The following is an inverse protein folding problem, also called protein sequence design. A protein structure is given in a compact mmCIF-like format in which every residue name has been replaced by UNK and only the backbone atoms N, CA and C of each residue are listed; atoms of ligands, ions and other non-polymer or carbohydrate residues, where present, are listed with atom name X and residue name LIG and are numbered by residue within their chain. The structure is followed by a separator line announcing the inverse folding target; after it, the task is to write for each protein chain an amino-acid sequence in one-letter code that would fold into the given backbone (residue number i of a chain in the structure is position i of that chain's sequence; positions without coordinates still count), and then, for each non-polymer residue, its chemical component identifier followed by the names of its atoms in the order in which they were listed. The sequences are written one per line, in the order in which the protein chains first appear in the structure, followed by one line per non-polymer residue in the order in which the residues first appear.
data_IF_538782620867
#
_entry.id   IF_538782620867
#
_cell.length_a   1.000
_cell.length_b   1.000
_cell.length_c   1.000
_cell.angle_alpha   90.00
_cell.angle_beta   90.00
_cell.angle_gamma   90.00
#
_symmetry.space_group_name_H-M   'P 1'
#
loop_
_entity.id
_entity.type
_entity.pdbx_description
1 polymer ?
#
# COMPACT_ATOMS: atom_id res chain seq x y z
N UNK A 1 -30.83 16.58 57.65
CA UNK A 1 -29.50 16.55 57.31
C UNK A 1 -29.83 15.25 56.21
N UNK A 2 -29.90 15.79 54.62
CA UNK A 2 -29.56 15.45 53.50
C UNK A 2 -28.77 15.61 52.58
N UNK A 3 -27.73 14.39 52.23
CA UNK A 3 -26.46 14.90 51.44
C UNK A 3 -26.67 14.70 49.99
N UNK A 4 -26.78 15.55 49.41
CA UNK A 4 -27.10 15.58 47.88
C UNK A 4 -25.40 14.80 47.24
N UNK A 5 -25.97 13.65 47.23
CA UNK A 5 -24.95 12.74 46.45
C UNK A 5 -25.22 13.89 44.49
N UNK A 6 -24.06 14.55 44.32
CA UNK A 6 -23.50 15.00 43.25
C UNK A 6 -23.42 14.22 42.23
N UNK A 7 -24.00 13.92 40.91
CA UNK A 7 -23.58 13.08 39.72
C UNK A 7 -22.35 13.46 39.24
N UNK A 8 -21.63 13.60 39.58
CA UNK A 8 -20.20 14.31 38.57
C UNK A 8 -19.11 13.56 39.31
N UNK A 9 -19.27 12.11 39.43
CA UNK A 9 -18.17 11.20 38.44
C UNK A 9 -18.08 11.39 37.68
N UNK A 10 -17.26 11.75 37.01
CA UNK A 10 -16.19 12.18 35.89
C UNK A 10 -16.36 10.65 35.05
N UNK A 11 -16.70 10.66 34.13
CA UNK A 11 -16.26 9.58 32.85
C UNK A 11 -14.98 10.02 32.28
N UNK A 12 -13.95 9.28 33.25
CA UNK A 12 -12.64 9.41 33.44
C UNK A 12 -12.37 7.87 33.06
N UNK A 13 -12.52 7.37 32.37
CA UNK A 13 -12.37 5.78 31.69
C UNK A 13 -12.28 5.48 30.56
N UNK A 14 -11.31 4.83 29.59
CA UNK A 14 -11.70 4.36 28.07
C UNK A 14 -11.44 5.11 27.32
N UNK A 15 -10.63 6.01 26.76
CA UNK A 15 -9.41 6.73 25.96
C UNK A 15 -8.24 5.61 25.97
N UNK A 16 -8.47 4.51 25.55
CA UNK A 16 -7.38 3.59 25.49
C UNK A 16 -7.30 2.80 24.30
N UNK A 17 -8.10 3.54 23.24
CA UNK A 17 -8.63 2.83 21.89
C UNK A 17 -8.25 3.33 20.60
N UNK A 18 -7.27 4.24 20.73
CA UNK A 18 -6.87 5.09 19.17
C UNK A 18 -5.21 5.36 19.04
N UNK A 19 -4.83 4.08 19.27
CA UNK A 19 -3.14 3.97 18.71
C UNK A 19 -2.23 3.18 17.58
N UNK A 20 -2.74 2.67 17.32
CA UNK A 20 -3.10 1.06 16.43
C UNK A 20 -3.05 1.54 15.15
N UNK A 21 -4.20 2.29 14.26
CA UNK A 21 -4.56 2.56 13.04
C UNK A 21 -3.71 3.56 12.02
N UNK A 22 -2.76 4.24 12.44
CA UNK A 22 -2.49 5.31 11.19
C UNK A 22 -1.09 4.71 10.94
N UNK A 23 0.19 3.91 11.46
CA UNK A 23 0.94 3.38 10.69
C UNK A 23 0.93 2.71 9.57
N UNK A 24 0.10 1.81 9.18
CA UNK A 24 -0.04 1.17 7.92
C UNK A 24 -0.32 2.29 6.68
N UNK A 25 -1.31 3.55 7.09
CA UNK A 25 -0.80 4.38 6.04
C UNK A 25 -0.08 5.17 5.17
N UNK A 26 0.98 5.57 5.58
CA UNK A 26 1.98 5.91 5.94
C UNK A 26 3.20 5.06 5.12
N UNK A 27 3.29 3.90 5.23
CA UNK A 27 4.16 2.89 4.72
C UNK A 27 4.35 2.79 2.89
N UNK A 28 5.44 2.74 2.65
CA UNK A 28 5.32 2.27 1.02
C UNK A 28 4.51 0.90 1.00
N UNK A 29 3.66 1.21 -0.11
CA UNK A 29 3.20 0.32 -0.64
C UNK A 29 4.24 -0.44 -1.99
N UNK A 30 4.35 -1.85 -1.78
CA UNK A 30 4.80 -2.98 -2.76
C UNK A 30 3.46 -3.21 -3.55
N UNK A 31 3.99 -3.28 -4.93
CA UNK A 31 3.82 -3.71 -5.68
C UNK A 31 4.46 -5.03 -6.78
N UNK A 32 3.93 -6.22 -6.52
CA UNK A 32 5.07 -7.24 -6.63
C UNK A 32 4.81 -8.04 -8.40
N UNK A 33 5.41 -8.11 -8.92
CA UNK A 33 5.72 -7.84 -10.53
C UNK A 33 6.01 -9.58 -10.38
N UNK A 34 4.51 -10.80 -11.35
CA UNK A 34 5.08 -11.99 -11.73
C UNK A 34 4.59 -11.75 -12.90
N UNK A 35 5.65 -11.56 -14.14
CA UNK A 35 5.88 -11.86 -15.39
C UNK A 35 5.29 -12.91 -16.23
N UNK A 36 5.35 -14.20 -15.45
CA UNK A 36 4.94 -15.16 -16.45
C UNK A 36 3.45 -15.34 -16.31
N UNK A 37 3.14 -14.31 -15.44
CA UNK A 37 1.42 -14.74 -15.36
C UNK A 37 0.36 -13.54 -15.76
N UNK A 38 1.18 -11.99 -16.09
CA UNK A 38 1.08 -11.11 -16.65
C UNK A 38 0.32 -10.56 -15.17
N UNK A 39 0.71 -11.03 -13.98
CA UNK A 39 -0.07 -10.18 -12.87
C UNK A 39 0.63 -9.60 -12.02
N UNK A 40 0.05 -8.68 -11.64
CA UNK A 40 0.49 -7.80 -9.74
C UNK A 40 -0.33 -8.04 -8.52
N UNK A 41 0.81 -8.52 -7.63
CA UNK A 41 0.58 -8.60 -6.23
C UNK A 41 0.34 -7.45 -5.88
N UNK A 42 -0.64 -6.81 -5.00
CA UNK A 42 -0.58 -5.56 -4.08
C UNK A 42 -1.28 -6.28 -2.88
N UNK A 43 -0.71 -5.86 -1.69
CA UNK A 43 -1.50 -6.12 -0.58
C UNK A 43 -2.38 -7.60 -0.77
N UNK A 44 -1.80 -8.89 -0.89
CA UNK A 44 -2.12 -10.59 -1.19
C UNK A 44 -2.95 -10.56 -2.67
N UNK A 45 -3.48 -9.26 -3.31
CA UNK A 45 -4.84 -9.29 -4.06
C UNK A 45 -3.79 -9.12 -5.54
N UNK A 46 -4.26 -10.24 -6.52
CA UNK A 46 -3.93 -10.90 -7.49
C UNK A 46 -3.90 -9.61 -8.78
N UNK A 47 -3.77 -8.95 -9.82
CA UNK A 47 -4.58 -7.80 -10.66
C UNK A 47 -3.53 -7.93 -11.62
N UNK A 48 -4.20 -7.37 -13.27
CA UNK A 48 -4.04 -7.69 -14.02
C UNK A 48 -2.99 -6.49 -13.68
N UNK A 49 -1.35 -6.82 -14.18
CA UNK A 49 -0.47 -5.62 -14.20
C UNK A 49 -0.55 -4.33 -15.18
N UNK A 50 -1.48 -4.20 -16.35
CA UNK A 50 -1.91 -3.42 -17.33
C UNK A 50 -2.73 -2.30 -16.58
N UNK A 51 -3.43 -2.84 -15.50
CA UNK A 51 -4.64 -1.89 -15.00
C UNK A 51 -4.48 -1.96 -13.20
N UNK A 52 -3.43 -2.23 -12.66
CA UNK A 52 -2.88 -1.70 -11.40
C UNK A 52 -3.05 -0.34 -11.02
N UNK A 53 -2.12 0.42 -11.88
CA UNK A 53 -2.66 2.40 -11.21
C UNK A 53 -4.05 2.40 -10.82
N UNK A 54 -5.07 1.80 -12.39
CA UNK A 54 -6.62 1.89 -11.94
C UNK A 54 -6.88 1.32 -10.33
N UNK A 55 -6.46 0.19 -10.05
CA UNK A 55 -6.98 -0.49 -8.89
C UNK A 55 -6.11 0.00 -7.99
N UNK A 56 -5.02 0.20 -7.88
CA UNK A 56 -4.65 1.37 -6.87
C UNK A 56 -5.28 2.80 -6.38
N UNK A 57 -5.49 2.97 -7.70
CA UNK A 57 -6.39 4.87 -7.15
C UNK A 57 -7.91 4.70 -6.87
N UNK A 58 -8.57 3.49 -7.60
CA UNK A 58 -10.48 3.05 -7.75
C UNK A 58 -10.34 2.81 -6.50
N UNK A 59 -9.93 1.44 -6.49
CA UNK A 59 -10.36 0.36 -5.27
C UNK A 59 -9.86 0.71 -3.88
N UNK A 60 -8.66 0.20 -3.83
CA UNK A 60 -7.46 0.82 -2.93
C UNK A 60 -7.80 2.30 -1.97
N UNK A 61 -8.12 3.27 -3.17
CA UNK A 61 -8.05 4.66 -2.78
C UNK A 61 -6.63 5.17 -2.40
N UNK A 62 -5.67 4.76 -3.10
CA UNK A 62 -3.98 4.92 -2.20
C UNK A 62 -4.00 6.64 -2.84
N UNK A 63 -3.21 7.29 -1.96
CA UNK A 63 -3.23 8.76 -2.29
C UNK A 63 -2.19 8.95 -3.10
N UNK A 64 -2.40 9.91 -4.09
CA UNK A 64 -1.38 9.79 -5.63
C UNK A 64 0.14 10.54 -5.13
N UNK A 65 0.39 10.38 -3.92
CA UNK A 65 1.91 10.88 -3.05
C UNK A 65 2.46 9.90 -2.25
N UNK A 66 1.76 8.67 -1.88
CA UNK A 66 2.08 7.33 -1.21
C UNK A 66 3.10 7.07 -2.61
N UNK A 67 4.45 6.62 -1.44
CA UNK A 67 5.41 5.87 -2.00
C UNK A 67 4.69 4.73 -2.93
N UNK A 68 5.23 4.23 -3.51
CA UNK A 68 4.85 3.15 -4.20
C UNK A 68 6.14 2.32 -4.55
N UNK A 69 6.66 1.18 -3.96
CA UNK A 69 7.61 0.46 -4.67
C UNK A 69 7.67 -0.81 -5.86
N UNK A 70 7.68 -0.83 -7.01
CA UNK A 70 7.36 -2.26 -7.88
C UNK A 70 8.96 -2.81 -7.97
N UNK A 71 8.60 -3.94 -7.34
CA UNK A 71 9.42 -5.42 -7.37
C UNK A 71 9.11 -6.34 -8.36
N UNK A 72 10.00 -7.10 -8.47
CA UNK A 72 9.80 -8.10 -9.73
C UNK A 72 9.66 -9.54 -8.49
N UNK A 73 8.73 -10.16 -9.03
CA UNK A 73 8.62 -11.82 -8.01
C UNK A 73 9.78 -12.75 -8.85
N UNK A 74 11.09 -13.42 -7.65
CA UNK A 74 12.23 -14.15 -8.13
C UNK A 74 12.71 -13.60 -9.77
N UNK A 75 13.50 -12.53 -9.67
CA UNK A 75 14.36 -12.34 -10.51
C UNK A 75 15.27 -13.64 -10.90
N UNK A 76 15.17 -14.25 -12.21
CA UNK A 76 15.74 -15.10 -13.02
C UNK A 76 15.70 -14.14 -14.31
N UNK A 77 17.36 -15.66 -14.99
CA UNK A 77 17.70 -14.92 -15.90
C UNK A 77 16.91 -14.56 -17.28
N UNK A 78 15.81 -15.07 -17.89
CA UNK A 78 14.72 -14.66 -18.39
C UNK A 78 13.76 -13.12 -18.59
N UNK A 79 13.51 -12.92 -17.34
CA UNK A 79 13.06 -11.62 -16.98
C UNK A 79 14.06 -10.64 -16.71
N UNK A 80 13.56 -9.11 -17.82
CA UNK A 80 14.10 -8.08 -18.33
C UNK A 80 13.91 -7.17 -17.22
N UNK A 81 14.25 -5.97 -16.94
CA UNK A 81 13.95 -5.08 -16.16
C UNK A 81 12.52 -4.35 -16.83
N UNK A 82 12.61 -4.74 -18.04
CA UNK A 82 11.35 -4.50 -19.09
C UNK A 82 10.26 -4.06 -17.82
N UNK A 83 9.54 -5.15 -17.52
CA UNK A 83 8.75 -5.47 -16.98
C UNK A 83 7.77 -4.82 -15.90
N UNK A 84 9.37 -4.63 -14.93
CA UNK A 84 9.04 -3.43 -13.72
C UNK A 84 8.97 -2.27 -13.93
N UNK A 85 10.00 -1.70 -15.04
CA UNK A 85 10.05 -0.55 -15.90
C UNK A 85 8.14 0.02 -16.38
N UNK A 86 7.83 -1.27 -16.92
CA UNK A 86 6.32 -1.32 -17.76
C UNK A 86 5.52 -0.89 -16.78
N UNK A 87 5.57 -1.75 -15.65
CA UNK A 87 4.47 -1.81 -14.67
C UNK A 87 4.90 -0.05 -13.90
N UNK A 88 6.33 0.19 -13.24
CA UNK A 88 6.36 1.38 -12.90
C UNK A 88 5.23 3.03 -13.63
N UNK A 89 5.63 2.72 -15.20
CA UNK A 89 5.30 3.85 -16.06
C UNK A 89 3.79 3.60 -16.04
N UNK A 90 2.66 2.22 -15.66
CA UNK A 90 1.51 2.28 -15.59
C UNK A 90 0.96 2.90 -14.51
N UNK A 91 1.56 2.49 -13.33
CA UNK A 91 1.31 3.53 -12.20
C UNK A 91 1.36 4.87 -12.22
N UNK A 92 2.66 5.55 -12.96
CA UNK A 92 3.03 6.97 -13.19
C UNK A 92 1.97 7.34 -13.74
N UNK A 93 1.40 6.92 -14.89
CA UNK A 93 0.56 6.94 -16.07
C UNK A 93 -1.16 7.30 -15.39
N UNK A 94 -1.29 6.43 -13.95
CA UNK A 94 -2.40 6.69 -13.20
C UNK A 94 -2.17 7.60 -12.49
N UNK A 95 -1.16 8.54 -12.00
CA UNK A 95 -1.35 9.49 -11.20
C UNK A 95 -0.88 9.48 -10.31
N UNK A 96 0.40 8.40 -10.14
CA UNK A 96 1.40 8.21 -8.65
C UNK A 96 2.94 9.29 -9.22
N UNK A 97 3.48 10.13 -8.10
CA UNK A 97 4.09 10.31 -8.27
C UNK A 97 5.54 10.37 -7.67
N UNK A 98 5.20 9.36 -6.38
CA UNK A 98 6.56 8.95 -5.92
C UNK A 98 6.49 6.87 -6.25
N UNK A 99 7.64 6.79 -7.47
CA UNK A 99 7.47 5.24 -8.30
C UNK A 99 8.78 4.72 -8.27
N UNK A 100 8.71 3.92 -6.95
CA UNK A 100 10.68 3.39 -6.99
C UNK A 100 10.44 1.76 -7.67
N UNK A 101 11.69 1.58 -8.40
CA UNK A 101 12.11 0.48 -9.26
C UNK A 101 12.59 -0.05 -7.83
N UNK A 102 12.54 -1.31 -7.74
CA UNK A 102 13.48 -2.19 -6.75
C UNK A 102 13.63 -3.76 -7.40
N UNK A 103 15.18 -3.59 -7.95
CA UNK A 103 15.77 -4.72 -8.44
C UNK A 103 16.38 -5.41 -7.00
N UNK A 104 15.92 -6.34 -6.67
CA UNK A 104 16.00 -7.02 -5.72
C UNK A 104 17.40 -7.63 -6.62
N UNK A 105 18.49 -7.12 -6.53
CA UNK A 105 19.84 -7.72 -6.95
C UNK A 105 20.27 -9.14 -6.63
N UNK A 106 20.57 -11.01 -7.25
CA UNK A 106 20.92 -11.59 -7.09
C UNK A 106 22.04 -11.31 -6.35
N UNK A 107 21.91 -11.92 -5.05
CA UNK A 107 23.23 -12.21 -3.89
C UNK A 107 23.21 -13.59 -4.04
#
# INVERSE_FOLDING_TARGET
MHLKLSPVLALAAATLLVTGCDTESNAPLTVEVYPNIERCVVKEQAVRCASVGKYLREELKIGRNRQINISMYRMDKNHTDREVKYVANVVRVAGFNDVQVWQFGFQ
#
